data_IF_182879497182
#
_entry.id   IF_182879497182
#
_cell.length_a   1.000
_cell.length_b   1.000
_cell.length_c   1.000
_cell.angle_alpha   90.00
_cell.angle_beta   90.00
_cell.angle_gamma   90.00
#
_symmetry.space_group_name_H-M   'P 1'
#
loop_
_entity.id
_entity.type
_entity.pdbx_description
1 polymer ?
#
# COMPACT_ATOMS: atom_id res chain seq x y z
N UNK A 1 -8.21 -13.96 0.06
CA UNK A 1 -6.86 -14.03 -0.71
C UNK A 1 -7.49 -13.83 -2.55
N UNK A 2 -8.15 -12.43 -2.44
CA UNK A 2 -9.08 -12.09 -3.64
C UNK A 2 -7.85 -11.74 -4.51
N UNK A 3 -6.52 -11.38 -4.37
CA UNK A 3 -6.10 -10.74 -5.56
C UNK A 3 -4.46 -11.23 -6.16
N UNK A 4 -4.23 -12.08 -4.91
CA UNK A 4 -2.79 -12.56 -5.05
C UNK A 4 -1.61 -11.47 -5.53
N UNK A 5 -0.47 -11.97 -5.91
CA UNK A 5 0.85 -10.93 -6.19
C UNK A 5 0.14 -10.32 -7.59
N UNK A 6 -0.33 -8.92 -7.35
CA UNK A 6 -0.62 -8.19 -8.67
C UNK A 6 0.71 -7.08 -8.86
N UNK A 7 2.13 -7.45 -8.26
CA UNK A 7 3.52 -6.92 -8.58
C UNK A 7 2.95 -5.08 -8.23
N UNK A 8 3.16 -4.49 -8.98
CA UNK A 8 3.47 -3.25 -8.39
C UNK A 8 2.00 -2.86 -8.23
N UNK A 9 0.97 -3.03 -8.86
CA UNK A 9 -0.45 -2.99 -8.32
C UNK A 9 -0.53 -3.42 -6.74
N UNK A 10 0.10 -4.01 -6.33
CA UNK A 10 -0.11 -4.65 -4.70
C UNK A 10 -0.45 -3.78 -3.90
N UNK A 11 0.63 -2.66 -3.56
CA UNK A 11 0.42 -1.88 -2.25
C UNK A 11 -0.86 -0.49 -2.72
N UNK A 12 -1.23 -0.13 -3.50
CA UNK A 12 -1.84 0.70 -4.77
C UNK A 12 -3.44 0.13 -4.24
N UNK A 13 -3.41 -1.09 -4.94
CA UNK A 13 -4.67 -1.54 -4.24
C UNK A 13 -5.11 -2.08 -2.66
N UNK A 14 -4.20 -2.49 -1.87
CA UNK A 14 -4.47 -2.54 -0.58
C UNK A 14 -4.80 -1.22 0.34
N UNK A 15 -3.48 -0.09 -0.56
CA UNK A 15 -4.17 1.53 -0.16
C UNK A 15 -5.95 1.92 0.22
N UNK A 16 -5.81 1.46 -1.65
CA UNK A 16 -7.55 1.89 -2.07
C UNK A 16 -8.79 1.34 -1.09
N UNK A 17 -8.12 0.01 -1.23
CA UNK A 17 -9.73 -0.20 -0.03
C UNK A 17 -9.22 -0.15 1.23
N UNK A 18 -8.45 -0.06 1.74
CA UNK A 18 -8.30 0.49 3.52
C UNK A 18 -9.27 1.76 3.43
N UNK A 19 -8.77 2.47 1.88
CA UNK A 19 -9.30 3.86 2.21
C UNK A 19 -10.76 3.56 1.91
N UNK A 20 -11.23 2.91 1.17
CA UNK A 20 -12.81 2.72 0.70
C UNK A 20 -13.87 1.70 2.26
N UNK A 21 -13.33 1.68 2.92
CA UNK A 21 -13.22 0.67 3.59
C UNK A 21 -13.34 1.24 5.54
N UNK A 22 -12.96 2.54 5.12
CA UNK A 22 -12.64 3.49 6.03
C UNK A 22 -11.95 2.99 7.31
N UNK A 23 -11.10 1.76 7.31
CA UNK A 23 -10.45 1.53 8.05
C UNK A 23 -9.10 2.45 8.08
N UNK A 24 -8.75 3.44 7.32
CA UNK A 24 -7.99 4.71 7.39
C UNK A 24 -8.64 6.04 7.04
N UNK A 25 -8.05 6.72 7.19
CA UNK A 25 -8.53 8.10 7.07
C UNK A 25 -7.90 9.62 6.76
N UNK A 26 -8.64 10.47 6.45
CA UNK A 26 -7.63 11.94 6.04
C UNK A 26 -7.05 12.08 7.59
N UNK A 27 -5.12 12.43 7.26
CA UNK A 27 -5.10 12.90 8.76
C UNK A 27 -4.26 11.51 9.35
N UNK A 28 -4.39 10.68 8.59
CA UNK A 28 -3.40 9.31 9.41
C UNK A 28 -2.19 9.44 8.53
N UNK A 29 -1.27 8.92 9.33
CA UNK A 29 0.41 8.64 9.02
C UNK A 29 0.26 7.32 8.29
N UNK A 30 0.65 6.44 7.80
CA UNK A 30 0.58 5.74 6.70
C UNK A 30 2.20 5.56 6.22
N UNK A 31 2.75 4.51 6.12
CA UNK A 31 4.10 3.81 5.55
C UNK A 31 3.14 2.75 4.59
N UNK A 32 4.09 3.27 3.65
CA UNK A 32 3.61 2.62 2.67
C UNK A 32 4.92 2.01 2.39
N UNK A 33 4.96 0.18 1.94
CA UNK A 33 6.35 -0.64 1.73
C UNK A 33 6.20 -1.90 0.75
N UNK A 34 7.33 -1.56 0.06
CA UNK A 34 7.56 -2.37 -1.09
C UNK A 34 8.74 -3.24 -1.16
N UNK A 35 8.46 -4.22 -2.01
CA UNK A 35 9.73 -4.67 -2.50
C UNK A 35 9.82 -5.27 -3.89
N UNK A 36 10.96 -5.28 -4.62
CA UNK A 36 11.03 -5.79 -6.33
C UNK A 36 12.08 -6.76 -6.74
N UNK A 37 11.71 -6.72 -8.12
CA UNK A 37 12.84 -7.33 -8.16
C UNK A 37 14.47 -7.10 -8.37
N UNK A 38 15.19 -8.22 -8.11
CA UNK A 38 16.51 -7.71 -7.62
C UNK A 38 16.42 -7.78 -5.97
N UNK A 39 17.05 -6.87 -5.26
CA UNK A 39 17.21 -6.67 -4.32
C UNK A 39 16.46 -5.19 -4.08
N UNK A 40 15.62 -4.34 -4.57
CA UNK A 40 14.93 -3.31 -4.80
C UNK A 40 13.92 -3.14 -3.20
N UNK A 41 13.97 -2.07 -2.75
CA UNK A 41 12.74 -2.15 -2.12
C UNK A 41 12.83 -0.39 -1.59
N UNK A 42 11.49 -0.23 -1.25
CA UNK A 42 11.25 1.10 -0.86
C UNK A 42 10.34 1.27 0.11
N UNK A 43 10.45 2.23 1.02
CA UNK A 43 9.36 3.01 1.90
C UNK A 43 8.65 4.19 1.49
N UNK A 44 7.77 4.80 1.62
CA UNK A 44 7.28 5.89 2.13
C UNK A 44 6.21 6.58 3.30
N UNK A 45 6.48 7.22 3.96
CA UNK A 45 5.45 7.94 4.93
C UNK A 45 4.96 8.60 4.16
N UNK A 46 3.77 8.96 4.57
CA UNK A 46 2.44 10.13 3.95
C UNK A 46 1.41 10.06 4.85
N UNK A 47 1.51 11.46 4.73
CA UNK A 47 -0.37 11.63 5.70
C UNK A 47 -1.72 11.56 4.74
N UNK A 48 -2.03 10.22 4.78
CA UNK A 48 -3.28 10.56 4.00
C UNK A 48 -4.33 11.60 3.86
#
# INVERSE_FOLDING_TARGET
>A
SEYGNTSAASVPIAFDECARTGKIKRGDTIILVAFGAGLTWGANVIEF
#
